data_IF_219324391726
#
_entry.id   IF_219324391726
#
_cell.length_a   1.000
_cell.length_b   1.000
_cell.length_c   1.000
_cell.angle_alpha   90.00
_cell.angle_beta   90.00
_cell.angle_gamma   90.00
#
_symmetry.space_group_name_H-M   'P 1'
#
loop_
_entity.id
_entity.type
_entity.pdbx_description
1 polymer ?
#
# COMPACT_ATOMS: atom_id res chain seq x y z
N UNK A 1 9.30 3.85 -18.75
CA UNK A 1 10.39 3.93 -18.04
C UNK A 1 10.74 4.06 -16.88
N UNK A 2 11.79 3.29 -16.13
CA UNK A 2 12.00 3.19 -14.54
C UNK A 2 12.64 4.42 -14.35
N UNK A 3 12.77 4.76 -12.80
CA UNK A 3 13.09 5.79 -12.06
C UNK A 3 13.73 5.27 -10.48
N UNK A 4 14.56 6.13 -9.86
CA UNK A 4 15.02 5.37 -8.75
C UNK A 4 14.05 5.46 -8.22
N UNK A 5 13.41 4.72 -6.82
CA UNK A 5 12.27 4.17 -6.34
C UNK A 5 12.73 5.28 -5.19
N UNK A 6 13.67 6.37 -4.69
CA UNK A 6 13.69 7.34 -3.82
C UNK A 6 13.07 8.72 -4.07
N UNK A 7 13.22 8.57 -5.65
CA UNK A 7 12.90 9.86 -6.17
C UNK A 7 11.03 9.67 -6.79
N UNK A 8 10.15 8.84 -6.07
CA UNK A 8 9.06 8.72 -7.36
C UNK A 8 7.93 8.72 -5.75
N UNK A 9 7.45 9.36 -6.29
CA UNK A 9 5.77 9.59 -5.11
C UNK A 9 4.50 8.41 -5.66
N UNK A 10 3.66 8.62 -4.97
CA UNK A 10 2.36 8.09 -5.00
C UNK A 10 1.83 9.00 -6.41
N UNK A 11 1.11 7.54 -7.50
CA UNK A 11 0.25 8.71 -8.49
C UNK A 11 -1.11 8.69 -7.80
N UNK A 12 -1.82 9.89 -8.36
CA UNK A 12 -3.54 10.31 -7.72
C UNK A 12 -4.39 8.56 -8.09
N UNK A 13 -3.78 8.09 -9.29
CA UNK A 13 -4.85 6.50 -9.43
C UNK A 13 -4.41 5.86 -8.23
N UNK A 14 -3.20 5.80 -7.55
CA UNK A 14 -3.10 5.13 -6.41
C UNK A 14 -4.12 5.51 -5.77
N UNK A 15 -3.74 6.17 -4.73
CA UNK A 15 -4.74 7.52 -3.84
C UNK A 15 -6.52 6.66 -4.35
N UNK A 16 -6.60 6.82 -5.47
CA UNK A 16 -8.24 6.49 -5.73
C UNK A 16 -8.34 4.90 -5.67
N UNK A 17 -7.77 4.21 -5.83
CA UNK A 17 -7.60 2.77 -5.84
C UNK A 17 -8.04 2.46 -4.11
N UNK A 18 -6.58 2.79 -3.56
CA UNK A 18 -6.87 2.99 -2.08
C UNK A 18 -7.83 3.03 -1.52
N UNK A 19 -8.70 4.35 -1.94
CA UNK A 19 -10.01 4.63 -1.31
C UNK A 19 -11.12 3.87 -1.65
N UNK A 20 -11.10 3.31 -2.68
CA UNK A 20 -11.98 1.87 -3.13
C UNK A 20 -11.61 0.68 -2.16
N UNK A 21 -9.92 0.38 -2.02
CA UNK A 21 -9.65 -0.76 -1.03
C UNK A 21 -10.30 -0.49 0.16
N UNK A 22 -10.24 0.56 1.04
CA UNK A 22 -10.13 1.20 2.18
C UNK A 22 -11.97 0.92 2.81
N UNK A 23 -12.71 1.78 2.05
CA UNK A 23 -14.10 2.38 2.37
C UNK A 23 -14.25 3.76 2.86
N UNK A 24 -15.62 4.43 2.89
CA UNK A 24 -15.31 5.33 3.46
C UNK A 24 -15.85 5.26 4.84
N UNK A 25 -16.11 5.74 5.96
CA UNK A 25 -16.67 6.22 7.65
C UNK A 25 -16.50 7.10 7.58
N UNK A 26 -17.76 7.97 8.41
CA UNK A 26 -17.75 9.64 8.82
C UNK A 26 -17.26 9.50 10.18
N UNK A 27 -17.67 8.28 10.68
CA UNK A 27 -16.96 8.25 12.60
C UNK A 27 -16.37 6.99 12.52
N UNK A 28 -16.06 7.74 13.61
CA UNK A 28 -14.44 6.74 13.76
C UNK A 28 -15.11 5.29 14.54
N UNK A 29 -14.71 4.29 14.40
CA UNK A 29 -14.86 2.80 14.46
C UNK A 29 -13.69 1.72 15.11
N UNK A 30 -14.08 0.73 15.53
CA UNK A 30 -13.05 -0.02 16.07
C UNK A 30 -12.68 -1.09 14.43
N UNK A 31 -11.68 -1.07 14.54
CA UNK A 31 -11.15 -2.32 13.06
C UNK A 31 -11.15 -3.27 13.58
N UNK A 32 -10.91 -4.65 12.77
CA UNK A 32 -10.90 -6.07 12.79
C UNK A 32 -10.23 -5.93 14.21
N UNK A 33 -9.02 -5.77 14.79
CA UNK A 33 -8.08 -5.73 15.74
C UNK A 33 -8.24 -4.84 16.64
N UNK A 34 -9.97 -3.54 16.81
CA UNK A 34 -9.81 -3.18 17.82
C UNK A 34 -8.78 -2.05 17.83
N UNK A 35 -8.23 -1.41 16.48
CA UNK A 35 -7.84 0.18 16.54
C UNK A 35 -8.98 1.13 16.35
N UNK A 36 -9.14 1.87 16.66
CA UNK A 36 -9.90 3.13 16.49
C UNK A 36 -9.27 3.74 14.89
N UNK A 37 -10.25 3.84 13.77
CA UNK A 37 -10.06 3.84 12.51
C UNK A 37 -11.17 4.55 11.57
N UNK A 38 -11.04 5.55 11.00
CA UNK A 38 -11.48 6.87 10.57
C UNK A 38 -11.83 7.41 9.09
N UNK A 39 -12.20 7.55 8.06
CA UNK A 39 -12.75 8.05 7.24
C UNK A 39 -11.93 6.87 6.20
N UNK A 40 -11.17 7.02 5.50
CA UNK A 40 -10.40 5.67 4.47
C UNK A 40 -9.58 5.41 5.40
N UNK A 41 -9.73 4.68 6.72
CA UNK A 41 -8.59 3.70 6.71
C UNK A 41 -7.48 4.44 8.00
N UNK A 42 -7.64 5.75 8.24
CA UNK A 42 -6.66 6.20 8.89
C UNK A 42 -6.93 5.89 10.07
N UNK A 43 -5.65 5.58 11.00
CA UNK A 43 -5.72 5.26 12.13
C UNK A 43 -5.03 6.23 13.27
N UNK A 44 -3.63 6.53 12.48
CA UNK A 44 -3.01 7.05 13.32
C UNK A 44 -3.41 8.78 13.98
N UNK A 45 -3.51 8.64 15.52
CA UNK A 45 -4.05 9.87 16.07
C UNK A 45 -5.98 9.95 16.14
N UNK A 46 -6.27 8.60 15.61
CA UNK A 46 -7.51 8.37 15.67
C UNK A 46 -8.00 8.31 17.25
N UNK A 47 -9.41 8.67 17.36
CA UNK A 47 -9.81 8.55 18.62
C UNK A 47 -11.51 7.86 18.73
N UNK A 48 -12.19 7.08 19.02
CA UNK A 48 -13.28 6.77 19.21
C UNK A 48 -14.31 8.33 19.70
N UNK A 49 -15.46 8.37 18.90
CA UNK A 49 -16.05 9.92 18.81
C UNK A 49 -15.95 10.67 17.76
N UNK A 50 -14.68 10.46 17.41
CA UNK A 50 -14.13 11.55 16.18
C UNK A 50 -15.23 10.98 15.06
N UNK A 51 -15.52 12.27 14.15
CA UNK A 51 -16.09 12.56 12.96
C UNK A 51 -15.20 13.09 11.87
N UNK A 52 -15.42 12.64 10.78
CA UNK A 52 -15.03 13.23 9.22
C UNK A 52 -15.91 13.87 7.94
N UNK A 53 -15.39 14.58 7.19
CA UNK A 53 -16.13 14.44 5.94
C UNK A 53 -15.50 13.89 4.58
N UNK A 54 -15.98 13.65 3.54
CA UNK A 54 -15.24 13.06 2.90
C UNK A 54 -14.22 14.39 2.20
N UNK A 55 -14.04 14.73 2.25
CA UNK A 55 -12.76 16.17 1.49
C UNK A 55 -11.44 16.28 2.67
N UNK A 56 -12.12 16.00 3.80
CA UNK A 56 -11.06 16.03 5.22
C UNK A 56 -10.32 14.31 4.81
N UNK A 57 -11.28 13.57 4.88
CA UNK A 57 -10.52 12.25 4.49
C UNK A 57 -9.96 11.62 3.24
N UNK A 58 -10.34 12.03 2.38
CA UNK A 58 -9.62 12.20 0.63
C UNK A 58 -8.01 13.10 0.95
N UNK A 59 -8.11 14.62 1.57
CA UNK A 59 -7.03 14.42 2.04
C UNK A 59 -6.03 13.99 3.13
N UNK A 60 -6.61 13.70 4.10
CA UNK A 60 -6.01 12.36 4.47
C UNK A 60 -5.04 11.17 4.25
N UNK A 61 -6.27 10.28 3.99
CA UNK A 61 -5.63 9.32 2.31
C UNK A 61 -4.65 9.83 1.47
N UNK A 62 -4.60 11.16 1.08
CA UNK A 62 -3.15 11.59 0.31
C UNK A 62 -2.13 11.88 0.76
N UNK A 63 -2.37 12.19 2.67
CA UNK A 63 -0.62 12.41 3.35
C UNK A 63 -0.24 11.13 3.86
N UNK A 64 -1.27 10.13 3.90
CA UNK A 64 -0.88 9.00 4.46
C UNK A 64 -0.11 8.15 3.12
N UNK A 65 -1.05 8.50 2.46
CA UNK A 65 -0.25 7.52 0.86
C UNK A 65 0.90 8.19 0.32
N UNK A 66 1.42 9.39 1.02
CA UNK A 66 2.42 10.13 0.37
C UNK A 66 3.70 9.96 1.74
N UNK A 67 3.02 9.75 2.78
CA UNK A 67 4.12 9.17 4.04
C UNK A 67 4.56 7.80 3.58
N UNK A 68 3.50 6.90 3.47
CA UNK A 68 4.08 5.07 2.91
C UNK A 68 5.04 5.28 1.19
N UNK A 69 4.45 6.03 0.29
CA UNK A 69 6.09 6.39 -0.58
C UNK A 69 6.82 6.79 -0.29
N UNK A 70 7.30 7.30 0.77
CA UNK A 70 8.34 7.84 1.26
C UNK A 70 8.99 6.77 1.68
N UNK A 71 8.33 6.06 2.87
CA UNK A 71 9.14 5.12 3.64
C UNK A 71 9.64 3.67 2.37
N UNK A 72 8.47 3.45 1.25
CA UNK A 72 8.54 2.51 0.35
C UNK A 72 10.18 2.95 -0.42
N UNK A 73 9.68 3.96 -0.89
CA UNK A 73 11.01 5.04 -1.50
C UNK A 73 12.68 4.84 -0.60
N UNK A 74 12.86 5.06 0.45
CA UNK A 74 13.50 5.05 1.31
C UNK A 74 13.58 3.58 1.10
N UNK A 75 12.86 2.51 1.57
CA UNK A 75 13.52 0.70 1.97
C UNK A 75 14.20 0.27 0.50
N UNK A 76 13.53 0.79 -0.53
CA UNK A 76 13.97 0.40 -2.01
C UNK A 76 15.21 1.03 -2.34
N UNK A 77 15.70 2.20 -2.19
CA UNK A 77 16.85 3.20 -2.07
C UNK A 77 17.01 3.14 -3.84
N UNK A 78 18.12 3.47 -4.42
CA UNK A 78 18.23 3.68 -5.74
C UNK A 78 18.09 2.84 -6.56
N UNK A 79 17.29 1.63 -6.00
CA UNK A 79 16.80 0.75 -7.49
C UNK A 79 15.59 1.50 -8.53
N UNK A 80 16.08 1.38 -9.92
CA UNK A 80 15.36 2.08 -10.80
C UNK A 80 13.76 1.33 -10.60
N UNK A 81 12.73 1.97 -10.57
CA UNK A 81 11.25 0.95 -10.31
C UNK A 81 10.43 1.98 -11.49
N UNK A 82 9.50 0.99 -12.38
CA UNK A 82 8.56 1.79 -13.13
C UNK A 82 7.38 2.58 -11.67
N UNK A 83 6.73 3.17 -12.32
CA UNK A 83 5.42 4.24 -11.76
C UNK A 83 4.14 3.22 -11.62
N UNK A 84 4.26 2.29 -11.81
CA UNK A 84 2.69 1.57 -11.42
C UNK A 84 3.93 0.02 -10.76
N UNK A 85 4.61 0.04 -10.93
CA UNK A 85 5.23 -1.48 -9.66
C UNK A 85 5.51 -0.11 -8.35
N UNK A 86 6.11 0.87 -8.45
CA UNK A 86 6.46 1.27 -7.56
C UNK A 86 4.95 1.81 -6.43
N UNK A 87 3.71 2.16 -7.26
CA UNK A 87 2.18 2.33 -6.41
C UNK A 87 1.52 0.74 -6.11
N UNK A 88 2.26 -0.32 -6.60
CA UNK A 88 1.55 -1.47 -5.85
C UNK A 88 2.42 -1.79 -4.80
N UNK A 89 3.71 -1.22 -5.15
CA UNK A 89 4.71 -1.76 -3.52
C UNK A 89 3.99 -0.14 -2.68
N UNK A 90 3.82 0.74 -2.91
CA UNK A 90 3.16 1.73 -1.85
C UNK A 90 1.53 0.78 -1.08
N UNK A 91 0.95 0.45 -2.28
CA UNK A 91 -0.43 -0.49 -2.05
C UNK A 91 -0.42 -1.12 -0.91
N UNK A 92 0.68 -2.02 -1.07
CA UNK A 92 1.25 -3.53 -0.33
C UNK A 92 1.67 -2.64 1.29
N UNK A 93 2.22 -1.72 0.96
CA UNK A 93 3.02 -1.42 2.12
C UNK A 93 1.85 -0.53 3.49
N UNK A 94 0.55 0.37 2.57
CA UNK A 94 -0.11 0.72 3.22
C UNK A 94 -0.93 -0.45 3.78
N UNK A 95 -1.25 -1.46 3.21
CA UNK A 95 -2.36 -2.53 3.63
C UNK A 95 -1.36 -2.95 4.95
N UNK A 96 0.00 -3.31 5.14
CA UNK A 96 0.76 -4.51 5.69
C UNK A 96 1.52 -3.78 6.60
N UNK A 97 1.49 -2.55 6.59
CA UNK A 97 2.71 -1.82 7.23
C UNK A 97 3.74 -1.40 6.38
N UNK A 98 4.17 -0.54 6.51
CA UNK A 98 5.77 -0.15 5.65
C UNK A 98 6.96 -1.06 6.69
N UNK A 99 7.30 -1.21 7.93
CA UNK A 99 8.16 -2.08 8.34
C UNK A 99 7.88 -2.94 8.28
N UNK A 100 7.27 -3.81 8.13
CA UNK A 100 6.66 -5.75 7.44
C UNK A 100 7.27 -5.32 5.63
N UNK A 101 6.47 -4.28 4.76
CA UNK A 101 7.28 -4.41 3.72
C UNK A 101 8.71 -4.25 3.53
N UNK A 102 9.74 -3.31 4.04
CA UNK A 102 10.91 -3.08 4.39
C UNK A 102 11.62 -4.43 4.24
N UNK A 103 10.95 -5.15 5.63
CA UNK A 103 11.54 -6.39 5.88
C UNK A 103 11.44 -7.21 4.38
N UNK A 104 10.44 -7.42 3.86
CA UNK A 104 9.84 -8.51 2.97
C UNK A 104 10.97 -9.31 1.68
N UNK A 105 10.48 -10.60 1.96
CA UNK A 105 11.47 -10.95 0.41
C UNK A 105 11.36 -10.26 -0.64
N UNK A 106 10.21 -9.71 -0.89
CA UNK A 106 10.31 -8.26 -2.01
C UNK A 106 11.12 -7.16 -2.07
N UNK A 107 11.41 -6.63 -1.33
CA UNK A 107 12.56 -5.87 -1.01
C UNK A 107 13.56 -6.45 -1.23
N UNK A 108 14.24 -7.40 -0.43
CA UNK A 108 14.88 -8.40 -0.91
C UNK A 108 15.66 -8.48 -1.94
N UNK A 109 14.64 -9.37 -2.89
CA UNK A 109 14.77 -9.42 -4.59
C UNK A 109 14.69 -7.84 -5.40
N UNK A 110 14.29 -6.96 -5.02
CA UNK A 110 14.72 -5.48 -5.69
C UNK A 110 16.26 -5.12 -5.55
N UNK A 111 16.35 -5.29 -4.21
CA UNK A 111 17.73 -4.97 -4.00
C UNK A 111 18.84 -5.97 -4.25
N UNK A 112 18.78 -7.22 -5.12
CA UNK A 112 19.99 -8.08 -5.74
C UNK A 112 20.08 -6.91 -7.50
N UNK A 113 21.52 -7.82 -7.25
CA UNK A 113 22.24 -7.41 -8.64
C UNK A 113 22.14 -8.90 -9.71
N UNK A 114 21.42 -8.27 -11.05
CA UNK A 114 20.40 -7.62 -11.14
C UNK A 114 19.64 -7.48 -10.15
N UNK A 115 18.37 -6.94 -10.89
CA UNK A 115 17.35 -6.74 -9.57
C UNK A 115 16.33 -7.64 -10.37
N UNK A 116 15.66 -8.45 -9.05
CA UNK A 116 14.56 -9.32 -9.61
C UNK A 116 13.11 -8.96 -9.37
N UNK A 117 12.66 -8.12 -10.91
CA UNK A 117 11.58 -7.50 -10.55
C UNK A 117 9.98 -8.37 -10.46
N UNK A 118 10.39 -9.23 -11.43
CA UNK A 118 8.75 -10.20 -11.42
C UNK A 118 8.65 -11.04 -10.64
N UNK A 119 9.67 -11.36 -9.86
CA UNK A 119 10.24 -12.26 -8.69
C UNK A 119 9.56 -11.46 -7.36
N UNK A 120 9.93 -9.99 -7.29
CA UNK A 120 9.40 -8.89 -6.34
C UNK A 120 7.54 -8.61 -6.45
N UNK A 121 7.77 -8.57 -7.86
CA UNK A 121 5.92 -8.47 -7.85
C UNK A 121 5.22 -9.51 -7.68
N UNK A 122 5.50 -11.02 -7.56
CA UNK A 122 5.46 -12.50 -7.65
C UNK A 122 4.91 -12.41 -5.59
N UNK A 123 5.84 -11.87 -4.96
CA UNK A 123 5.60 -11.92 -3.68
C UNK A 123 4.42 -11.19 -3.12
N UNK A 124 3.61 -10.64 -3.90
CA UNK A 124 2.92 -9.67 -3.01
C UNK A 124 2.29 -10.46 -2.94
N UNK A 125 1.47 -11.90 -3.96
CA UNK A 125 0.43 -12.97 -3.57
C UNK A 125 0.55 -13.30 -2.32
N UNK A 126 1.74 -13.45 -1.84
CA UNK A 126 1.82 -13.70 0.10
C UNK A 126 1.47 -13.92 0.54
N UNK A 127 0.63 -12.05 0.57
CA UNK A 127 0.34 -11.34 1.52
C UNK A 127 -1.41 -11.57 1.68
N UNK A 128 -1.92 -12.99 1.57
CA UNK A 128 -2.77 -12.49 0.99
C UNK A 128 -3.82 -13.81 2.62
N UNK A 129 -3.25 -13.34 4.10
CA UNK A 129 -3.66 -14.19 5.18
C UNK A 129 -3.79 -13.11 6.12
N UNK A 130 -4.55 -13.30 6.94
CA UNK A 130 -5.50 -12.84 8.44
C UNK A 130 -5.42 -14.06 9.32
N UNK A 131 -5.36 -13.18 10.73
CA UNK A 131 -5.13 -14.36 11.31
C UNK A 131 -5.00 -16.02 11.62
N UNK A 132 -3.95 -16.36 10.74
CA UNK A 132 -3.33 -17.34 10.40
C UNK A 132 -4.01 -18.00 9.00
N UNK A 133 -5.24 -17.26 8.70
CA UNK A 133 -6.40 -17.79 7.36
C UNK A 133 -6.11 -17.30 6.23
N UNK A 134 -6.09 -17.96 5.24
CA UNK A 134 -6.19 -17.09 3.69
C UNK A 134 -7.95 -16.32 3.66
N UNK A 135 -7.68 -14.72 3.59
CA UNK A 135 -9.32 -13.89 3.37
C UNK A 135 -9.02 -13.32 2.15
N UNK A 136 -9.99 -13.41 1.65
CA UNK A 136 -10.81 -13.96 0.02
C UNK A 136 -10.37 -12.19 -0.61
N UNK A 137 -10.96 -11.33 0.24
CA UNK A 137 -10.55 -10.05 0.05
C UNK A 137 -9.28 -9.28 -0.16
N UNK A 138 -8.41 -9.99 0.72
CA UNK A 138 -6.78 -10.02 0.60
C UNK A 138 -6.25 -10.60 -0.75
N UNK A 139 -6.99 -11.73 -0.83
CA UNK A 139 -6.68 -12.23 -2.23
C UNK A 139 -6.84 -11.60 -3.35
N UNK A 140 -7.95 -11.26 -3.80
CA UNK A 140 -8.26 -10.37 -4.90
C UNK A 140 -7.50 -9.41 -4.83
N UNK A 141 -7.45 -8.76 -3.87
CA UNK A 141 -6.69 -7.12 -3.86
C UNK A 141 -5.20 -7.91 -4.25
N UNK A 142 -4.17 -8.49 -3.59
CA UNK A 142 -3.28 -9.00 -4.03
C UNK A 142 -3.29 -9.17 -5.41
N UNK A 143 -4.33 -9.72 -5.90
CA UNK A 143 -3.68 -10.38 -7.26
C UNK A 143 -4.17 -9.06 -8.26
N UNK A 144 -4.71 -7.91 -7.84
CA UNK A 144 -4.85 -6.54 -8.45
C UNK A 144 -3.69 -5.90 -8.64
N UNK A 145 -3.15 -5.93 -7.43
CA UNK A 145 -1.89 -5.44 -7.10
C UNK A 145 -0.50 -5.87 -8.13
N UNK A 146 -0.48 -7.59 -7.47
CA UNK A 146 0.30 -8.08 -8.86
C UNK A 146 0.21 -7.75 -10.23
N UNK A 147 -0.86 -7.58 -10.83
CA UNK A 147 -1.20 -6.77 -12.02
C UNK A 147 -0.80 -5.88 -12.70
N UNK A 148 -1.16 -5.02 -11.61
CA UNK A 148 -0.58 -3.56 -11.87
C UNK A 148 1.00 -3.52 -11.89
N UNK A 149 1.80 -4.65 -11.16
CA UNK A 149 3.41 -4.87 -10.66
C UNK A 149 3.81 -5.04 -11.95
N UNK A 150 3.27 -6.12 -12.70
CA UNK A 150 3.46 -6.42 -13.69
C UNK A 150 3.37 -5.83 -15.07
N UNK A 151 2.26 -4.58 -14.78
CA UNK A 151 2.47 -3.58 -16.06
C UNK A 151 0.81 -4.29 -17.04
N UNK A 152 0.56 -4.86 -16.37
CA UNK A 152 -0.55 -5.33 -17.13
C UNK A 152 -2.22 -4.56 -16.83
N UNK A 153 -2.43 -4.31 -17.58
CA UNK A 153 -4.26 -2.91 -17.83
C UNK A 153 -5.36 -3.89 -16.94
N UNK A 154 -5.70 -3.17 -16.19
CA UNK A 154 -6.70 -3.84 -15.75
C UNK A 154 -7.70 -3.88 -16.59
#
# INVERSE_FOLDING_TARGET
MRKAALGLTASALLVGSLAGYEGYREHAYLDSVGVPTLGFGATAGVRMGQRTDPVRAVQRLAADTDAFARQVGACIGDVPVAQHEFDAFVSLAYNIGGGAFCASTLVKKLRQSPPDYSGACAQILRWSYAGGKIEPGLVTRRKAEYRQCMGVAQ
#
